data_IF_130132261865
#
_entry.id   IF_130132261865
#
_cell.length_a   1.000
_cell.length_b   1.000
_cell.length_c   1.000
_cell.angle_alpha   90.00
_cell.angle_beta   90.00
_cell.angle_gamma   90.00
#
_symmetry.space_group_name_H-M   'P 1'
#
loop_
_entity.id
_entity.type
_entity.pdbx_description
1 polymer ?
#
# COMPACT_ATOMS: atom_id res chain seq x y z
N UNK A 1 2.06 -59.04 -18.14
CA UNK A 1 2.46 -59.44 -16.70
C UNK A 1 1.98 -58.51 -16.00
N UNK A 2 0.65 -58.40 -15.81
CA UNK A 2 0.01 -59.27 -14.99
C UNK A 2 0.75 -59.79 -13.06
N UNK A 3 0.14 -59.24 -12.19
CA UNK A 3 -1.12 -58.62 -11.38
C UNK A 3 -0.53 -58.57 -10.42
N UNK A 4 -1.66 -57.55 -8.94
CA UNK A 4 -0.94 -57.52 -7.62
C UNK A 4 -2.49 -57.73 -7.03
N UNK A 5 -2.80 -59.15 -6.02
CA UNK A 5 -4.14 -59.57 -5.68
C UNK A 5 -4.17 -59.00 -3.94
N UNK A 6 -5.28 -58.94 -4.13
CA UNK A 6 -5.92 -58.50 -2.85
C UNK A 6 -6.14 -59.49 -1.98
N UNK A 7 -5.88 -59.22 -0.69
CA UNK A 7 -6.46 -60.24 0.13
C UNK A 7 -6.94 -59.03 1.76
N UNK A 8 -8.20 -59.60 2.14
CA UNK A 8 -9.13 -59.05 3.24
C UNK A 8 -9.04 -60.50 3.99
N UNK A 9 -8.91 -59.69 5.09
CA UNK A 9 -10.04 -60.88 6.76
C UNK A 9 -9.75 -59.91 7.94
N UNK A 10 -10.71 -59.71 8.06
CA UNK A 10 -10.94 -59.53 9.99
C UNK A 10 -12.02 -60.14 10.39
N UNK A 11 -11.10 -60.15 11.79
CA UNK A 11 -12.43 -60.54 12.94
C UNK A 11 -11.88 -60.50 14.48
N UNK A 12 -12.89 -59.91 15.07
CA UNK A 12 -12.90 -59.70 16.56
C UNK A 12 -11.94 -60.08 17.97
N UNK A 13 -11.83 -59.30 18.98
CA UNK A 13 -13.36 -58.74 19.80
C UNK A 13 -12.67 -59.83 21.38
N UNK A 14 -12.26 -58.69 22.23
CA UNK A 14 -12.69 -58.53 23.41
C UNK A 14 -11.75 -58.13 24.52
N UNK A 15 -12.68 -57.23 25.41
CA UNK A 15 -12.48 -56.19 26.41
C UNK A 15 -12.08 -57.39 27.67
N UNK A 16 -12.01 -56.60 28.73
CA UNK A 16 -12.07 -56.56 30.38
C UNK A 16 -11.07 -55.91 31.24
N UNK A 17 -10.97 -55.37 31.98
CA UNK A 17 -10.76 -55.31 33.68
C UNK A 17 -8.73 -55.39 33.97
N UNK A 18 -8.48 -53.94 34.41
CA UNK A 18 -8.96 -53.44 35.80
C UNK A 18 -8.02 -53.83 36.96
N UNK A 19 -7.07 -53.09 37.64
CA UNK A 19 -6.46 -53.32 39.04
C UNK A 19 -5.73 -54.01 39.61
N UNK A 20 -3.96 -53.78 39.68
CA UNK A 20 -3.50 -53.84 41.25
C UNK A 20 -3.29 -52.73 41.79
N UNK A 21 -4.02 -52.14 42.81
CA UNK A 21 -3.04 -52.02 44.17
C UNK A 21 -1.97 -50.90 43.96
N UNK A 22 -1.90 -49.93 44.48
CA UNK A 22 -2.23 -49.28 45.83
C UNK A 22 -1.20 -49.87 47.60
N UNK A 23 -0.12 -49.88 47.35
CA UNK A 23 0.32 -49.14 48.57
C UNK A 23 1.74 -48.86 48.67
N UNK A 24 2.27 -48.01 48.78
CA UNK A 24 3.40 -47.67 49.47
C UNK A 24 3.31 -46.23 49.81
N UNK A 25 2.42 -45.75 51.17
CA UNK A 25 1.82 -44.45 51.37
C UNK A 25 3.60 -43.91 52.02
N UNK A 26 3.46 -42.82 51.59
CA UNK A 26 3.93 -41.89 52.69
C UNK A 26 5.65 -41.68 53.09
N UNK A 27 6.59 -41.52 53.08
CA UNK A 27 7.23 -40.13 54.31
C UNK A 27 8.02 -40.00 53.03
N UNK A 28 8.04 -38.46 52.38
CA UNK A 28 9.11 -37.39 51.61
C UNK A 28 8.14 -36.24 51.54
N UNK A 29 8.05 -35.49 52.77
CA UNK A 29 7.86 -34.02 52.72
C UNK A 29 6.55 -33.22 51.59
N UNK A 30 5.72 -32.83 52.12
CA UNK A 30 4.90 -31.03 51.55
C UNK A 30 6.33 -30.00 51.18
N UNK A 31 5.83 -30.26 49.95
CA UNK A 31 6.35 -28.92 49.05
C UNK A 31 5.18 -28.29 48.83
N UNK A 32 4.63 -27.46 48.99
CA UNK A 32 3.28 -26.41 49.06
C UNK A 32 3.48 -26.22 47.03
N UNK A 33 3.29 -26.51 46.43
CA UNK A 33 3.30 -25.78 45.16
C UNK A 33 2.64 -24.63 45.17
N UNK A 34 3.82 -23.02 45.09
CA UNK A 34 3.24 -21.88 44.67
C UNK A 34 2.73 -21.79 43.65
N UNK A 35 1.31 -22.39 43.21
CA UNK A 35 0.82 -21.77 41.82
C UNK A 35 1.46 -20.24 41.64
N UNK A 36 2.26 -20.00 40.44
CA UNK A 36 2.64 -18.86 40.30
C UNK A 36 1.56 -17.30 39.98
N UNK A 37 1.91 -16.97 40.81
CA UNK A 37 1.11 -15.49 40.66
C UNK A 37 1.35 -15.25 39.39
N UNK A 38 0.39 -14.72 38.07
CA UNK A 38 0.83 -14.16 37.17
C UNK A 38 1.88 -13.06 37.25
N UNK A 39 2.95 -13.04 36.68
CA UNK A 39 3.80 -12.15 36.46
C UNK A 39 3.37 -11.06 35.58
N UNK A 40 3.25 -9.98 36.87
CA UNK A 40 3.07 -8.63 35.54
C UNK A 40 3.85 -8.24 34.84
N UNK A 41 3.71 -8.89 33.40
CA UNK A 41 4.74 -7.93 32.30
C UNK A 41 4.34 -6.79 32.60
N UNK A 42 5.12 -6.22 33.08
CA UNK A 42 5.69 -4.76 32.72
C UNK A 42 5.49 -4.85 31.60
N UNK A 43 4.68 -4.44 30.75
CA UNK A 43 4.12 -3.27 29.40
C UNK A 43 4.42 -2.25 29.46
N UNK A 44 6.25 -2.46 29.01
CA UNK A 44 6.75 -1.04 28.46
C UNK A 44 5.77 -0.23 27.73
N UNK A 45 5.15 0.49 28.36
CA UNK A 45 4.54 1.61 27.94
C UNK A 45 5.08 2.36 26.80
N UNK A 46 4.94 2.26 25.56
CA UNK A 46 5.20 3.11 24.31
C UNK A 46 4.97 4.54 24.62
N UNK A 47 5.88 5.59 24.66
CA UNK A 47 5.73 6.97 25.05
C UNK A 47 5.71 7.38 23.38
N UNK A 48 4.26 7.36 23.19
CA UNK A 48 3.73 8.32 21.78
C UNK A 48 3.89 10.08 21.98
N UNK A 49 4.14 10.50 20.90
CA UNK A 49 3.67 12.12 20.69
C UNK A 49 2.37 11.79 20.30
N UNK A 50 1.18 11.74 21.36
CA UNK A 50 -0.12 12.02 20.93
C UNK A 50 -0.50 13.35 20.77
N UNK A 51 -0.43 14.38 21.16
CA UNK A 51 -0.73 15.51 20.96
C UNK A 51 0.19 16.43 20.47
N UNK A 52 -0.47 17.43 19.66
CA UNK A 52 0.47 18.58 18.78
C UNK A 52 0.76 18.90 19.58
N UNK A 53 2.41 19.26 19.15
CA UNK A 53 2.70 20.40 20.33
C UNK A 53 2.46 21.58 20.11
N UNK A 54 2.08 22.31 21.29
CA UNK A 54 1.62 23.59 21.38
C UNK A 54 2.19 24.77 20.39
N UNK A 55 3.66 24.41 20.27
CA UNK A 55 4.60 25.48 19.98
C UNK A 55 5.07 25.21 18.10
N UNK A 56 4.21 24.32 17.62
CA UNK A 56 4.55 24.11 16.02
C UNK A 56 2.71 24.55 15.82
N UNK A 57 2.84 25.52 14.88
CA UNK A 57 1.39 25.76 13.84
C UNK A 57 1.50 24.41 13.14
N UNK A 58 0.04 24.19 12.85
CA UNK A 58 -0.24 22.96 11.69
C UNK A 58 0.04 24.04 10.20
N UNK A 59 1.06 23.03 9.63
CA UNK A 59 1.70 23.11 8.10
C UNK A 59 0.34 23.73 7.37
N UNK A 60 0.32 24.84 6.36
CA UNK A 60 -0.67 24.64 5.25
C UNK A 60 -1.22 23.54 4.73
N UNK A 61 -2.36 23.17 4.74
CA UNK A 61 -2.98 22.18 3.92
C UNK A 61 -2.89 20.87 4.69
N UNK A 62 -2.05 20.28 5.83
CA UNK A 62 -2.16 19.60 6.60
C UNK A 62 -2.63 19.69 7.48
N UNK A 63 -3.08 18.43 8.37
CA UNK A 63 -3.24 18.06 9.51
C UNK A 63 -2.63 16.86 10.55
N UNK A 64 -3.04 16.88 11.75
CA UNK A 64 -2.33 16.42 13.04
C UNK A 64 -2.92 14.91 12.87
N UNK A 65 -2.19 13.84 12.61
CA UNK A 65 -2.52 12.40 13.53
C UNK A 65 -2.26 12.44 14.42
N UNK A 66 -2.52 12.22 15.45
CA UNK A 66 -2.59 11.71 17.01
C UNK A 66 -1.44 10.45 16.72
N UNK A 67 -0.58 10.42 17.50
CA UNK A 67 0.24 9.06 17.93
C UNK A 67 -0.70 7.79 18.55
N UNK A 68 -0.42 6.78 17.65
CA UNK A 68 -1.77 5.41 18.27
C UNK A 68 -1.01 4.15 17.28
N UNK A 69 -1.62 3.19 18.25
CA UNK A 69 -1.09 1.92 18.60
C UNK A 69 -1.95 1.02 17.47
N UNK A 70 -1.89 0.62 16.57
CA UNK A 70 -2.82 -0.34 16.07
C UNK A 70 -2.60 -1.44 14.96
N UNK A 71 -3.57 -2.31 14.98
CA UNK A 71 -2.71 -3.31 13.67
C UNK A 71 -3.13 -2.95 12.59
N UNK A 72 -1.71 -3.51 11.60
CA UNK A 72 -1.53 -2.74 10.20
C UNK A 72 -1.41 -3.75 9.91
N UNK A 73 -1.92 -3.88 8.27
CA UNK A 73 -2.21 -5.42 7.32
C UNK A 73 -3.48 -5.56 7.47
N UNK A 74 -3.86 -6.61 6.23
CA UNK A 74 -4.95 -6.78 6.38
C UNK A 74 -5.71 -8.09 6.95
N UNK A 75 -7.04 -7.82 7.79
CA UNK A 75 -7.84 -8.78 8.65
C UNK A 75 -8.04 -10.01 7.67
N UNK A 76 -8.49 -11.06 8.97
CA UNK A 76 -8.40 -12.33 8.06
C UNK A 76 -9.88 -12.28 7.87
N UNK A 77 -10.94 -11.86 8.22
CA UNK A 77 -12.05 -11.43 7.42
C UNK A 77 -12.13 -11.00 5.90
N UNK A 78 -10.84 -10.13 5.72
CA UNK A 78 -10.95 -9.33 4.66
C UNK A 78 -11.18 -10.13 3.28
N UNK A 79 -11.83 -10.36 2.35
CA UNK A 79 -12.38 -11.00 1.47
C UNK A 79 -11.43 -11.43 0.19
N UNK A 80 -10.75 -9.65 0.24
CA UNK A 80 -9.49 -9.54 -0.93
C UNK A 80 -8.29 -9.21 -1.06
N UNK A 81 -8.09 -9.43 0.76
CA UNK A 81 -6.50 -9.43 1.06
C UNK A 81 -5.79 -10.40 0.45
N UNK A 82 -4.21 -9.60 -0.10
CA UNK A 82 -3.56 -10.70 -0.63
C UNK A 82 -2.40 -10.71 0.05
N UNK A 83 -2.11 -12.40 0.31
CA UNK A 83 -0.66 -12.81 1.09
C UNK A 83 0.20 -11.85 1.12
N UNK A 84 1.01 -10.60 0.92
CA UNK A 84 1.78 -9.41 0.95
C UNK A 84 0.93 -8.36 1.61
N UNK A 85 -0.40 -8.54 2.40
CA UNK A 85 -0.95 -7.91 3.13
C UNK A 85 -1.10 -8.21 4.54
N UNK A 86 -0.83 -9.90 4.61
CA UNK A 86 -0.58 -10.78 5.76
C UNK A 86 0.82 -10.96 6.39
N UNK A 87 0.93 -11.65 7.76
CA UNK A 87 -0.27 -11.33 8.41
C UNK A 87 -0.65 -9.63 9.03
N UNK A 88 -1.86 -9.57 9.45
CA UNK A 88 -1.95 -8.18 10.49
C UNK A 88 -1.43 -8.16 11.75
N UNK A 89 -0.33 -7.11 12.35
CA UNK A 89 0.60 -7.21 12.90
C UNK A 89 0.94 -6.26 14.19
N UNK A 90 1.02 -5.70 15.17
CA UNK A 90 1.12 -4.38 16.06
C UNK A 90 1.97 -3.62 15.75
N UNK A 91 1.49 -2.19 15.42
CA UNK A 91 2.44 -1.21 15.01
C UNK A 91 1.82 0.43 16.10
N UNK A 92 2.80 1.01 16.15
CA UNK A 92 2.59 2.05 17.01
C UNK A 92 3.59 3.17 15.93
N UNK A 93 2.94 4.47 16.02
CA UNK A 93 3.29 5.93 15.30
C UNK A 93 3.04 6.55 15.97
N UNK A 94 4.27 7.62 15.96
CA UNK A 94 4.25 8.81 16.62
C UNK A 94 3.40 9.33 15.79
N UNK A 95 2.63 11.07 16.61
CA UNK A 95 1.86 12.17 15.86
C UNK A 95 2.85 12.38 15.09
N UNK A 96 2.71 13.20 13.89
CA UNK A 96 2.56 13.59 12.58
C UNK A 96 1.65 14.54 11.81
N UNK A 97 2.12 15.36 11.17
CA UNK A 97 1.26 16.40 10.34
C UNK A 97 1.26 15.65 8.64
N UNK A 98 0.47 15.20 8.37
CA UNK A 98 0.15 14.60 6.90
C UNK A 98 -0.66 16.00 6.20
N UNK A 99 -0.48 16.25 4.87
CA UNK A 99 -1.14 16.33 4.12
C UNK A 99 -2.91 15.98 3.61
N UNK A 100 -4.10 16.76 3.60
CA UNK A 100 -5.42 16.74 3.93
C UNK A 100 -5.85 16.10 2.50
N UNK A 101 -4.75 16.34 1.21
CA UNK A 101 -5.48 15.43 0.15
C UNK A 101 -4.04 15.18 -0.44
N UNK A 102 -4.01 14.38 -1.63
CA UNK A 102 -2.84 14.00 -2.91
C UNK A 102 -2.27 15.53 -2.81
N UNK A 103 -0.78 15.12 -3.51
CA UNK A 103 -0.26 16.74 -3.97
C UNK A 103 -0.84 17.22 -5.80
N UNK A 104 -1.28 18.32 -5.79
CA UNK A 104 -2.16 18.81 -6.94
C UNK A 104 -1.30 18.96 -7.78
N UNK A 105 -1.52 19.03 -9.66
CA UNK A 105 -1.09 20.16 -10.44
C UNK A 105 -0.47 21.69 -10.09
N UNK A 106 -1.36 22.12 -9.52
CA UNK A 106 -0.86 23.41 -9.46
C UNK A 106 0.59 23.76 -8.22
N UNK A 107 0.03 22.58 -7.65
CA UNK A 107 0.89 22.82 -6.20
C UNK A 107 2.07 21.96 -6.78
N UNK A 108 2.70 21.21 -7.78
CA UNK A 108 3.45 20.54 -8.31
C UNK A 108 4.11 21.37 -9.15
N UNK A 109 3.62 22.64 -9.47
CA UNK A 109 3.59 23.49 -11.34
C UNK A 109 4.47 24.24 -10.48
N UNK A 110 4.20 24.44 -9.08
CA UNK A 110 4.77 26.03 -8.37
C UNK A 110 6.52 25.36 -7.88
N UNK A 111 6.14 23.74 -7.51
CA UNK A 111 7.69 23.25 -7.69
C UNK A 111 8.69 23.52 -8.67
N UNK A 112 8.10 23.10 -9.59
CA UNK A 112 8.94 22.78 -10.89
C UNK A 112 9.41 24.73 -11.74
N UNK A 113 8.37 25.24 -11.47
CA UNK A 113 8.68 26.42 -11.87
C UNK A 113 9.36 27.57 -10.95
N UNK A 114 9.67 26.58 -9.89
CA UNK A 114 9.95 27.53 -8.72
C UNK A 114 11.88 27.10 -8.46
N UNK A 115 11.83 25.61 -9.27
CA UNK A 115 13.22 25.10 -9.35
C UNK A 115 13.82 24.86 -10.33
N UNK A 116 13.12 24.98 -11.17
CA UNK A 116 13.24 24.10 -12.93
C UNK A 116 13.45 22.91 -12.82
N UNK A 117 12.99 22.21 -11.74
CA UNK A 117 12.46 20.42 -12.05
C UNK A 117 12.37 20.07 -13.36
N UNK A 118 13.16 19.12 -13.65
CA UNK A 118 12.47 18.17 -14.24
C UNK A 118 11.66 16.87 -14.51
N UNK A 119 11.15 15.96 -14.57
CA UNK A 119 10.48 14.57 -14.07
C UNK A 119 11.52 13.55 -14.95
N UNK A 120 11.60 12.23 -13.82
CA UNK A 120 12.07 11.09 -14.97
C UNK A 120 11.29 11.38 -15.80
N UNK A 121 10.04 11.15 -15.89
CA UNK A 121 9.08 11.17 -17.64
C UNK A 121 9.59 11.97 -18.41
N UNK A 122 10.03 13.32 -18.21
CA UNK A 122 10.62 14.01 -18.95
C UNK A 122 12.54 13.83 -19.33
N UNK A 123 13.08 12.54 -18.94
CA UNK A 123 13.94 12.53 -19.32
C UNK A 123 14.94 11.54 -20.12
N UNK A 124 15.44 11.96 -20.58
CA UNK A 124 15.74 10.39 -22.29
C UNK A 124 16.03 9.12 -21.14
N UNK A 125 15.51 8.11 -21.92
CA UNK A 125 16.16 6.62 -20.77
C UNK A 125 17.30 6.18 -21.72
N UNK A 126 18.28 5.87 -19.95
CA UNK A 126 19.44 6.01 -20.32
C UNK A 126 19.39 4.26 -20.18
N UNK A 127 19.80 3.63 -21.14
CA UNK A 127 20.14 2.19 -21.65
C UNK A 127 21.20 1.53 -20.56
N UNK A 128 22.47 2.41 -20.17
CA UNK A 128 23.19 1.89 -19.08
C UNK A 128 22.69 1.68 -17.52
N UNK A 129 21.68 2.40 -17.18
CA UNK A 129 20.66 2.25 -16.09
C UNK A 129 19.67 1.58 -16.22
N UNK A 130 18.99 1.09 -17.14
CA UNK A 130 17.65 -0.02 -17.28
C UNK A 130 18.36 -1.09 -17.31
N UNK A 131 19.38 -1.22 -18.37
CA UNK A 131 20.09 -2.61 -17.88
C UNK A 131 20.30 -3.20 -17.00
N UNK A 132 20.73 -2.50 -16.04
CA UNK A 132 21.09 -3.14 -14.75
C UNK A 132 19.70 -3.53 -13.98
N UNK A 133 18.57 -3.00 -14.21
CA UNK A 133 17.69 -3.92 -13.60
C UNK A 133 17.16 -4.58 -14.95
N UNK A 134 17.06 -5.39 -15.88
CA UNK A 134 17.04 -6.56 -16.51
C UNK A 134 17.66 -7.60 -16.45
N UNK A 135 17.14 -8.72 -16.57
CA UNK A 135 17.83 -9.70 -16.92
C UNK A 135 19.21 -9.78 -17.26
N UNK A 136 20.37 -10.68 -17.11
CA UNK A 136 21.55 -11.02 -17.88
C UNK A 136 21.26 -11.09 -19.62
N UNK A 137 21.77 -10.46 -20.29
CA UNK A 137 21.75 -10.98 -21.55
C UNK A 137 20.68 -10.31 -22.40
N UNK A 138 19.77 -9.24 -22.01
CA UNK A 138 18.82 -8.87 -22.51
C UNK A 138 19.90 -7.82 -23.79
N UNK A 139 19.02 -7.95 -24.79
CA UNK A 139 19.66 -7.19 -25.80
C UNK A 139 19.02 -6.04 -25.75
N UNK A 140 19.82 -4.54 -26.37
CA UNK A 140 19.51 -3.40 -26.07
C UNK A 140 18.04 -3.39 -27.11
N UNK A 141 16.68 -2.53 -26.46
CA UNK A 141 16.22 -2.44 -27.55
C UNK A 141 16.83 -1.01 -28.63
N UNK A 142 15.66 -0.83 -30.06
CA UNK A 142 16.00 0.18 -30.64
C UNK A 142 16.04 1.84 -29.58
N UNK A 143 16.61 2.62 -30.15
CA UNK A 143 16.72 4.12 -29.23
C UNK A 143 15.54 4.75 -29.86
N UNK A 144 14.68 4.66 -30.61
CA UNK A 144 13.01 4.70 -30.84
C UNK A 144 12.29 4.62 -29.78
N UNK A 145 12.77 3.22 -28.51
CA UNK A 145 11.57 3.19 -27.84
C UNK A 145 12.36 3.31 -26.26
N UNK A 146 13.62 4.17 -26.41
CA UNK A 146 14.52 4.67 -25.20
C UNK A 146 14.14 6.42 -25.09
N UNK A 147 12.57 6.83 -25.38
CA UNK A 147 12.16 8.07 -25.20
C UNK A 147 11.47 8.48 -24.11
N UNK A 148 11.66 9.67 -23.33
CA UNK A 148 10.88 10.17 -22.59
C UNK A 148 9.52 9.50 -22.43
N UNK A 149 9.06 9.29 -21.57
CA UNK A 149 7.83 8.57 -21.15
C UNK A 149 6.68 8.40 -19.84
N UNK A 150 5.73 7.75 -20.24
CA UNK A 150 5.34 7.17 -18.72
C UNK A 150 4.57 6.35 -19.29
N UNK A 151 3.83 5.01 -18.19
CA UNK A 151 2.81 4.22 -18.06
C UNK A 151 1.09 4.82 -18.46
N UNK A 152 0.53 4.70 -19.26
CA UNK A 152 -0.68 5.21 -19.53
C UNK A 152 -1.66 4.09 -19.63
N UNK A 153 -3.41 4.54 -19.12
CA UNK A 153 -4.15 3.76 -19.57
C UNK A 153 -4.54 3.61 -20.50
N UNK A 154 -4.95 2.74 -21.33
CA UNK A 154 -5.78 3.04 -22.69
C UNK A 154 -7.00 3.06 -22.61
N UNK A 155 -7.76 4.22 -22.46
CA UNK A 155 -8.73 4.62 -22.39
C UNK A 155 -10.11 3.79 -23.42
N UNK A 156 -10.08 3.57 -24.60
CA UNK A 156 -10.28 2.88 -25.85
C UNK A 156 -9.96 1.83 -25.93
N UNK A 157 -10.90 0.60 -25.16
CA UNK A 157 -10.42 -0.46 -25.62
C UNK A 157 -12.27 -1.27 -25.73
N UNK A 158 -12.29 -1.74 -26.62
CA UNK A 158 -13.30 -2.89 -26.93
C UNK A 158 -13.54 -4.26 -26.46
N UNK A 159 -11.95 -4.58 -26.18
CA UNK A 159 -12.26 -5.93 -25.53
C UNK A 159 -10.78 -6.86 -25.35
N UNK A 160 -10.40 -7.23 -24.13
CA UNK A 160 -9.33 -8.06 -23.98
C UNK A 160 -9.89 -9.56 -23.98
N UNK A 161 -8.82 -10.24 -24.45
CA UNK A 161 -8.46 -11.65 -24.36
C UNK A 161 -8.67 -12.28 -23.15
N UNK A 162 -8.19 -11.40 -22.05
CA UNK A 162 -7.79 -12.02 -20.56
C UNK A 162 -7.56 -10.72 -19.89
N UNK A 163 -7.92 -11.47 -18.46
CA UNK A 163 -7.06 -10.54 -17.16
C UNK A 163 -5.73 -10.58 -16.92
N UNK A 164 -4.61 -11.87 -16.96
CA UNK A 164 -3.88 -11.83 -17.01
C UNK A 164 -2.66 -10.73 -17.63
N UNK A 165 -2.60 -10.69 -19.10
CA UNK A 165 -1.68 -9.88 -20.11
C UNK A 165 -2.13 -8.42 -19.87
N UNK A 166 -1.81 -7.80 -18.71
CA UNK A 166 -1.73 -6.07 -18.49
C UNK A 166 -1.27 -5.57 -20.20
N UNK A 167 -0.47 -6.14 -20.83
CA UNK A 167 -0.13 -4.91 -22.14
C UNK A 167 -1.36 -4.88 -22.79
N UNK A 168 -2.57 -5.51 -22.89
CA UNK A 168 -3.54 -4.95 -23.14
C UNK A 168 -4.15 -3.66 -22.98
N UNK A 169 -4.17 -3.21 -22.32
CA UNK A 169 -4.45 -1.85 -21.40
C UNK A 169 -3.65 -1.22 -20.86
N UNK A 170 -2.56 -1.15 -20.80
CA UNK A 170 -0.84 -0.57 -20.44
C UNK A 170 -0.14 -0.32 -21.52
N UNK A 171 0.07 0.85 -21.52
CA UNK A 171 0.64 1.37 -22.83
C UNK A 171 1.94 2.65 -22.27
N UNK A 172 3.06 1.92 -22.88
CA UNK A 172 3.93 2.89 -22.62
C UNK A 172 3.87 4.56 -23.86
N UNK A 173 3.54 5.27 -23.38
CA UNK A 173 3.44 6.53 -24.03
C UNK A 173 4.65 7.38 -23.97
N UNK A 174 5.66 7.84 -25.31
CA UNK A 174 6.04 9.05 -25.49
C UNK A 174 6.00 10.04 -25.13
N UNK A 175 6.33 10.87 -24.59
CA UNK A 175 5.91 12.31 -24.15
C UNK A 175 4.89 12.33 -23.29
N UNK A 176 4.33 11.46 -22.56
CA UNK A 176 3.56 11.25 -21.42
C UNK A 176 3.96 11.68 -19.97
N UNK A 177 3.45 12.56 -19.31
CA UNK A 177 4.57 13.25 -18.25
C UNK A 177 3.34 14.11 -17.36
N UNK A 178 3.66 14.92 -16.16
CA UNK A 178 2.61 15.20 -15.27
C UNK A 178 1.93 16.75 -16.29
N UNK A 179 2.47 17.25 -16.98
CA UNK A 179 1.95 17.86 -18.14
C UNK A 179 0.93 17.71 -19.34
N UNK A 180 1.15 16.68 -19.56
CA UNK A 180 0.68 15.97 -20.71
C UNK A 180 0.20 14.31 -20.11
N UNK A 181 -0.72 14.27 -19.64
CA UNK A 181 -1.00 13.14 -19.07
C UNK A 181 -1.33 12.21 -19.75
N UNK A 182 -1.70 11.79 -20.80
CA UNK A 182 -1.74 11.37 -21.97
C UNK A 182 -0.88 10.99 -23.26
N UNK A 183 -0.32 12.26 -22.83
CA UNK A 183 0.77 12.12 -23.95
C UNK A 183 0.86 13.40 -25.23
N UNK A 184 1.61 13.46 -25.80
CA UNK A 184 1.36 14.53 -27.00
C UNK A 184 0.12 15.24 -27.12
N UNK A 185 -0.28 16.64 -27.20
CA UNK A 185 -1.63 16.74 -27.26
C UNK A 185 -2.57 17.02 -26.46
N UNK A 186 -2.30 16.37 -25.38
CA UNK A 186 -2.77 16.54 -23.91
C UNK A 186 -2.40 17.70 -22.93
N UNK A 187 -3.21 17.91 -22.23
CA UNK A 187 -2.70 18.91 -21.06
C UNK A 187 -3.72 18.61 -19.83
N UNK A 188 -2.93 19.17 -18.80
CA UNK A 188 -3.80 19.63 -17.53
C UNK A 188 -4.53 21.29 -17.39
N UNK A 189 -4.97 21.72 -18.48
CA UNK A 189 -5.31 23.21 -18.73
C UNK A 189 -7.02 22.62 -17.78
N UNK A 190 -7.20 23.59 -17.10
CA UNK A 190 -7.86 23.35 -16.24
C UNK A 190 -8.11 21.90 -15.04
N UNK A 191 -7.17 21.31 -14.89
CA UNK A 191 -6.83 20.26 -14.31
C UNK A 191 -5.86 20.75 -12.68
N UNK A 192 -5.77 22.32 -12.24
CA UNK A 192 -5.19 22.44 -11.16
C UNK A 192 -5.10 21.53 -9.81
N UNK A 193 -7.02 21.54 -9.79
CA UNK A 193 -7.06 20.55 -8.59
C UNK A 193 -7.04 19.42 -8.75
N UNK A 194 -6.70 18.83 -9.83
CA UNK A 194 -5.91 17.16 -9.57
C UNK A 194 -5.15 16.82 -8.98
N UNK A 195 -4.64 15.76 -8.58
CA UNK A 195 -3.57 14.81 -8.15
C UNK A 195 -2.53 14.91 -9.35
N UNK A 196 -1.34 15.33 -8.93
CA UNK A 196 0.03 15.54 -10.17
C UNK A 196 -0.05 13.89 -9.85
N UNK A 197 -0.16 13.42 -11.41
CA UNK A 197 0.46 12.14 -11.64
C UNK A 197 1.74 11.68 -12.49
N UNK A 198 1.77 10.56 -13.41
CA UNK A 198 3.68 10.44 -13.94
C UNK A 198 4.51 11.07 -13.21
N UNK A 199 4.49 11.46 -11.70
CA UNK A 199 5.74 10.80 -11.24
C UNK A 199 6.10 9.74 -10.75
N UNK A 200 7.82 10.11 -10.14
CA UNK A 200 8.58 8.86 -10.01
C UNK A 200 8.86 8.44 -8.09
N UNK A 201 9.78 7.79 -7.36
CA UNK A 201 10.37 7.80 -6.50
C UNK A 201 11.35 8.95 -5.95
N UNK A 202 12.10 9.73 -7.43
CA UNK A 202 12.90 10.38 -7.15
C UNK A 202 11.84 12.11 -7.06
N UNK A 203 10.79 12.23 -8.17
CA UNK A 203 10.16 13.43 -8.17
C UNK A 203 9.36 13.61 -6.56
N UNK A 204 8.83 12.80 -6.62
CA UNK A 204 7.88 12.66 -5.23
C UNK A 204 8.91 12.86 -3.81
N UNK A 205 10.19 12.53 -3.97
CA UNK A 205 10.75 13.04 -2.93
C UNK A 205 11.78 14.68 -3.04
N UNK A 206 11.93 14.91 -4.34
CA UNK A 206 12.45 16.07 -4.75
C UNK A 206 11.35 17.33 -4.15
N UNK A 207 10.32 17.00 -4.63
CA UNK A 207 8.61 18.14 -3.78
C UNK A 207 9.13 18.18 -2.46
N UNK A 208 9.01 17.07 -1.95
CA UNK A 208 8.68 17.11 -0.48
C UNK A 208 9.60 17.61 0.16
N UNK A 209 11.11 17.55 -0.15
CA UNK A 209 11.98 17.84 -0.25
C UNK A 209 12.54 19.46 -0.16
N UNK A 210 11.34 20.51 -0.83
CA UNK A 210 11.71 21.24 -1.70
C UNK A 210 10.57 22.23 -0.47
N UNK A 211 9.09 21.78 -0.23
CA UNK A 211 8.68 22.29 0.89
C UNK A 211 8.98 21.67 2.25
N UNK A 212 10.18 21.27 2.49
CA UNK A 212 10.56 21.08 4.07
C UNK A 212 9.81 20.20 4.86
N UNK A 213 9.27 18.93 3.62
CA UNK A 213 8.61 17.90 4.34
C UNK A 213 8.97 16.53 4.00
N UNK A 214 8.45 15.41 3.86
CA UNK A 214 9.12 14.12 3.90
C UNK A 214 7.77 13.31 3.08
N UNK A 215 7.71 11.65 2.79
CA UNK A 215 7.59 10.97 2.11
C UNK A 215 6.30 10.29 3.90
N UNK A 216 5.40 9.60 3.67
CA UNK A 216 4.80 9.13 4.88
C UNK A 216 5.61 7.39 4.47
N UNK A 217 5.79 6.94 6.18
CA UNK A 217 5.80 5.33 5.96
C UNK A 217 4.76 4.86 5.29
N UNK A 218 4.68 3.71 5.35
CA UNK A 218 3.50 3.03 5.03
C UNK A 218 2.92 2.77 6.37
N UNK A 219 3.24 2.79 7.06
CA UNK A 219 2.73 2.71 8.38
C UNK A 219 2.03 4.38 8.78
N UNK A 220 2.69 4.90 8.66
CA UNK A 220 2.05 6.36 8.73
C UNK A 220 0.71 6.75 7.74
N UNK A 221 1.19 6.21 6.77
CA UNK A 221 0.07 6.22 5.56
C UNK A 221 -1.52 5.52 6.31
N UNK A 222 -1.43 4.40 6.44
CA UNK A 222 -2.65 3.29 7.23
C UNK A 222 -2.68 3.97 8.17
N UNK A 223 -1.87 3.91 8.97
CA UNK A 223 -2.89 5.00 10.47
C UNK A 223 -3.20 6.25 9.75
N UNK A 224 -3.40 7.15 9.52
CA UNK A 224 -3.71 7.90 8.88
C UNK A 224 -5.17 8.19 7.96
N UNK A 225 -5.14 6.70 7.36
CA UNK A 225 -6.03 6.43 6.78
C UNK A 225 -7.34 5.58 7.40
N UNK A 226 -7.10 5.23 8.39
CA UNK A 226 -7.83 4.07 9.56
C UNK A 226 -8.93 5.82 10.11
N UNK A 227 -7.74 6.97 10.25
CA UNK A 227 -8.64 7.80 10.75
C UNK A 227 -8.83 7.46 12.45
N UNK A 228 -9.58 7.67 13.34
CA UNK A 228 -10.29 7.50 14.60
C UNK A 228 -10.42 5.95 14.81
N UNK A 229 -10.96 5.16 13.98
CA UNK A 229 -11.25 4.29 13.97
C UNK A 229 -10.12 3.10 14.19
N UNK A 230 -8.88 3.17 13.74
CA UNK A 230 -7.78 2.53 13.95
C UNK A 230 -8.05 0.79 13.67
N UNK A 231 -8.90 0.88 13.00
CA UNK A 231 -9.52 -0.69 12.33
C UNK A 231 -10.64 -0.19 11.33
N UNK A 232 -10.99 -1.36 10.51
CA UNK A 232 -11.92 -1.31 9.33
C UNK A 232 -11.06 -2.00 8.17
N UNK A 233 -11.99 -2.26 7.46
CA UNK A 233 -11.64 -2.29 5.89
C UNK A 233 -10.91 -1.33 4.84
N UNK A 234 -12.35 -0.38 5.01
CA UNK A 234 -12.71 0.62 4.25
C UNK A 234 -12.04 1.94 5.53
N UNK A 235 -11.71 2.82 4.68
CA UNK A 235 -11.94 4.51 5.56
C UNK A 235 -12.50 5.01 6.24
N UNK A 236 -13.89 3.74 5.79
CA UNK A 236 -15.36 4.53 6.12
C UNK A 236 -15.90 3.26 7.07
N UNK A 237 -15.19 1.90 7.12
CA UNK A 237 -15.86 0.88 7.98
C UNK A 237 -15.50 -0.55 7.34
N UNK A 238 -16.01 -1.37 7.51
CA UNK A 238 -15.66 -3.06 7.43
C UNK A 238 -16.76 -2.88 5.91
N UNK A 239 -18.06 -2.18 5.34
CA UNK A 239 -18.80 -2.89 4.64
C UNK A 239 -18.49 -1.76 3.30
N UNK A 240 -18.20 -2.74 2.08
CA UNK A 240 -17.86 -2.13 0.45
C UNK A 240 -18.87 -0.94 0.84
N UNK A 241 -20.13 -1.19 0.85
CA UNK A 241 -21.09 0.22 0.92
C UNK A 241 -21.09 1.04 1.82
N UNK A 242 -20.87 2.00 1.34
CA UNK A 242 -21.08 2.95 0.12
C UNK A 242 -19.89 3.35 -0.64
N UNK A 243 -19.09 2.55 -1.31
CA UNK A 243 -17.82 3.03 -2.19
C UNK A 243 -18.36 3.88 -3.12
N UNK A 244 -19.03 4.14 -3.78
CA UNK A 244 -19.23 5.17 -5.11
C UNK A 244 -19.40 6.64 -4.09
N UNK A 245 -20.09 6.78 -3.05
CA UNK A 245 -20.17 7.55 -2.23
C UNK A 245 -18.63 8.23 -1.64
N UNK A 246 -17.64 7.45 -1.55
CA UNK A 246 -16.58 7.80 -0.85
C UNK A 246 -15.46 7.41 -1.46
N UNK A 247 -15.74 6.85 -2.73
CA UNK A 247 -14.26 7.04 -3.06
C UNK A 247 -14.27 6.97 -5.15
N UNK A 248 -13.27 7.58 -5.63
CA UNK A 248 -13.32 7.43 -7.19
C UNK A 248 -12.77 6.35 -7.38
N UNK A 249 -13.73 5.26 -8.05
CA UNK A 249 -12.62 3.75 -8.23
C UNK A 249 -13.62 3.37 -9.44
N UNK A 250 -13.38 1.94 -10.48
CA UNK A 250 -14.00 1.46 -11.42
C UNK A 250 -14.95 1.16 -11.32
N UNK A 251 -16.49 1.18 -11.68
CA UNK A 251 -17.25 0.55 -12.05
C UNK A 251 -17.99 0.08 -13.06
N UNK A 252 -18.55 -0.87 -13.43
CA UNK A 252 -18.67 -1.94 -14.45
C UNK A 252 -17.69 -2.92 -14.96
N UNK A 253 -16.96 -3.02 -16.06
CA UNK A 253 -16.41 -3.98 -16.54
C UNK A 253 -15.06 -3.53 -17.25
N UNK A 254 -14.17 -3.55 -16.19
CA UNK A 254 -12.98 -3.70 -15.99
C UNK A 254 -11.99 -4.34 -16.83
N UNK A 255 -11.05 -4.04 -18.01
CA UNK A 255 -10.95 -2.66 -18.04
C UNK A 255 -11.51 -2.38 -19.29
N UNK A 256 -12.59 -2.59 -20.04
CA UNK A 256 -13.45 -1.86 -21.36
C UNK A 256 -14.61 -0.95 -21.01
N UNK A 257 -15.50 -1.01 -20.04
CA UNK A 257 -16.44 0.00 -19.58
C UNK A 257 -16.72 0.17 -18.22
N UNK A 258 -16.05 1.75 -18.20
CA UNK A 258 -16.14 2.49 -16.83
C UNK A 258 -17.43 3.24 -17.30
N UNK A 259 -18.87 3.11 -16.07
CA UNK A 259 -19.49 3.41 -16.15
C UNK A 259 -19.60 4.36 -14.34
N UNK A 260 -19.27 6.09 -14.88
CA UNK A 260 -18.55 6.74 -13.54
C UNK A 260 -20.21 6.75 -12.69
N UNK A 261 -20.13 6.08 -11.91
CA UNK A 261 -21.37 5.70 -10.87
C UNK A 261 -21.08 6.73 -9.86
N UNK A 262 -19.95 6.99 -9.89
CA UNK A 262 -18.67 7.78 -8.49
C UNK A 262 -18.71 9.35 -9.11
N UNK A 263 -19.38 9.40 -10.47
CA UNK A 263 -19.34 10.88 -11.15
C UNK A 263 -18.26 11.24 -11.91
N UNK A 264 -17.27 10.04 -11.70
CA UNK A 264 -15.70 10.33 -13.06
C UNK A 264 -15.38 9.02 -13.23
N UNK A 265 -14.80 9.67 -14.68
CA UNK A 265 -14.52 8.34 -15.66
C UNK A 265 -13.25 7.82 -15.16
N UNK A 266 -12.76 9.08 -14.53
CA UNK A 266 -11.05 8.67 -14.33
C UNK A 266 -10.22 9.38 -13.23
N UNK A 267 -9.22 10.22 -12.96
CA UNK A 267 -8.77 10.74 -11.76
C UNK A 267 -10.02 11.88 -11.84
N UNK A 268 -10.01 12.45 -10.47
CA UNK A 268 -11.11 13.60 -9.59
C UNK A 268 -10.17 14.44 -9.07
N UNK A 269 -11.01 15.58 -8.97
CA UNK A 269 -10.36 16.88 -8.12
C UNK A 269 -10.21 15.98 -7.07
N UNK A 270 -9.22 16.91 -6.62
CA UNK A 270 -8.92 16.41 -4.82
C UNK A 270 -10.41 16.59 -3.82
N UNK A 271 -10.81 16.25 -3.10
CA UNK A 271 -11.63 16.48 -2.11
C UNK A 271 -12.75 16.40 -2.70
N UNK A 272 -13.11 15.86 -3.63
CA UNK A 272 -14.53 14.99 -4.31
C UNK A 272 -15.09 14.24 -3.36
N UNK A 273 -14.31 13.25 -2.69
CA UNK A 273 -15.56 12.11 -1.58
C UNK A 273 -15.06 13.34 -0.53
N UNK A 274 -15.66 12.37 0.70
CA UNK A 274 -15.91 12.60 1.85
C UNK A 274 -14.62 12.80 2.60
N UNK A 275 -14.24 13.42 3.59
CA UNK A 275 -12.91 13.00 4.08
C UNK A 275 -13.08 12.08 5.40
N UNK A 276 -12.37 11.21 5.96
CA UNK A 276 -12.15 10.27 6.74
C UNK A 276 -12.31 11.26 8.35
N UNK A 277 -12.19 10.56 9.45
CA UNK A 277 -12.71 11.00 10.85
C UNK A 277 -11.69 11.96 11.38
N UNK A 278 -10.43 12.60 10.94
CA UNK A 278 -9.28 12.64 11.03
C UNK A 278 -9.28 14.04 9.41
N UNK A 279 -10.35 14.41 9.00
CA UNK A 279 -10.31 15.33 7.79
C UNK A 279 -9.51 15.57 6.51
N UNK A 280 -8.95 13.87 6.50
CA UNK A 280 -7.87 13.72 5.33
C UNK A 280 -8.85 13.02 4.42
N UNK A 281 -8.57 13.43 3.15
CA UNK A 281 -9.35 13.24 1.69
C UNK A 281 -8.54 12.16 0.86
N UNK A 282 -9.72 11.42 0.04
CA UNK A 282 -8.89 10.20 -0.77
C UNK A 282 -8.04 9.62 -0.81
N UNK A 283 -8.00 9.31 0.52
CA UNK A 283 -7.43 7.47 1.32
C UNK A 283 -7.56 6.90 0.51
N UNK A 284 -9.10 6.49 -0.41
CA UNK A 284 -9.16 5.17 -0.96
C UNK A 284 -9.81 5.72 -2.23
N UNK A 285 -9.15 5.08 -3.48
CA UNK A 285 -9.03 5.66 -4.86
C UNK A 285 -8.49 6.75 -5.31
N UNK A 286 -9.17 7.12 -6.20
CA UNK A 286 -8.79 8.14 -6.88
C UNK A 286 -6.92 8.18 -7.90
N UNK A 287 -5.87 8.20 -6.67
CA UNK A 287 -4.75 7.68 -7.38
C UNK A 287 -4.09 7.00 -6.36
N UNK A 288 -3.11 6.31 -6.70
CA UNK A 288 -2.20 5.51 -5.37
C UNK A 288 -1.31 6.32 -5.34
N UNK A 289 -0.76 5.87 -4.05
CA UNK A 289 0.12 7.12 -3.43
C UNK A 289 1.57 6.41 -3.08
N UNK A 290 2.29 7.21 -3.41
CA UNK A 290 3.74 6.63 -3.07
C UNK A 290 3.91 6.83 -1.43
N UNK A 291 4.92 5.89 -0.97
CA UNK A 291 5.20 5.78 0.61
C UNK A 291 6.79 5.98 0.19
N UNK A 292 7.43 6.30 1.07
CA UNK A 292 8.88 5.87 1.48
C UNK A 292 9.55 4.55 1.96
N UNK A 293 8.68 3.63 1.86
CA UNK A 293 8.98 2.11 2.02
C UNK A 293 9.11 1.00 1.00
N UNK A 294 10.49 0.43 1.14
CA UNK A 294 10.72 -0.59 0.17
C UNK A 294 9.74 -1.56 0.26
N UNK A 295 9.25 -1.81 -0.90
CA UNK A 295 8.34 -3.21 -1.23
C UNK A 295 9.05 -4.71 -1.21
N UNK A 296 8.62 -4.89 0.00
CA UNK A 296 8.85 -6.54 0.25
C UNK A 296 7.76 -7.20 0.83
N UNK A 297 7.11 -8.24 -0.55
CA UNK A 297 6.48 -9.17 -0.17
C UNK A 297 6.21 -9.89 1.36
N UNK A 298 7.44 -10.07 1.87
CA UNK A 298 8.04 -11.04 2.92
C UNK A 298 7.33 -9.96 4.53
N UNK A 299 7.77 -8.67 4.06
CA UNK A 299 8.02 -7.87 5.38
C UNK A 299 7.26 -8.04 6.41
N UNK A 300 5.67 -7.87 6.56
CA UNK A 300 4.76 -8.52 7.23
C UNK A 300 5.27 -9.58 7.70
N UNK A 301 5.19 -10.63 7.14
CA UNK A 301 5.49 -12.25 7.67
C UNK A 301 6.51 -11.95 8.88
N UNK A 302 8.01 -11.58 8.43
CA UNK A 302 8.91 -11.12 8.91
C UNK A 302 9.30 -10.39 10.36
N UNK A 303 8.30 -9.51 10.26
CA UNK A 303 8.29 -8.39 11.78
C UNK A 303 7.18 -9.09 12.86
N UNK A 304 6.25 -9.66 12.01
CA UNK A 304 4.74 -10.17 13.47
C UNK A 304 5.65 -10.40 14.09
N UNK A 305 6.53 -11.49 13.86
CA UNK A 305 6.72 -12.38 15.42
C UNK A 305 8.00 -11.38 16.25
N UNK A 306 8.19 -10.65 16.11
CA UNK A 306 8.93 -9.56 17.21
C UNK A 306 7.47 -8.38 17.40
N UNK A 307 7.07 -8.93 17.60
CA UNK A 307 5.76 -7.89 18.36
C UNK A 307 5.47 -6.54 18.19
N UNK A 308 5.41 -5.96 18.81
CA UNK A 308 4.97 -4.37 18.69
C UNK A 308 6.14 -3.59 17.77
N UNK A 309 5.53 -3.06 16.58
CA UNK A 309 6.91 -2.43 15.99
C UNK A 309 6.30 -0.99 16.41
N UNK A 310 7.65 0.02 16.81
CA UNK A 310 7.37 1.41 17.39
C UNK A 310 8.13 2.17 15.85
N UNK A 311 7.28 2.94 15.04
CA UNK A 311 7.73 4.04 14.11
C UNK A 311 8.50 3.33 12.83
N UNK A 312 7.93 1.73 12.45
CA UNK A 312 8.63 1.05 11.29
C UNK A 312 8.74 2.06 10.33
N UNK A 313 9.86 1.82 9.49
CA UNK A 313 10.22 2.82 8.43
C UNK A 313 10.88 1.37 7.20
N UNK A 314 9.82 0.49 7.25
CA UNK A 314 9.67 -0.75 6.40
C UNK A 314 10.90 -1.30 5.79
N UNK A 315 10.90 -2.25 4.75
CA UNK A 315 12.21 -3.45 4.25
C UNK A 315 13.18 -2.57 4.27
N UNK A 316 14.35 -3.05 4.96
CA UNK A 316 15.95 -2.87 4.41
C UNK A 316 16.03 -3.28 3.34
N UNK A 317 15.01 -4.38 2.47
CA UNK A 317 15.37 -4.83 1.17
C UNK A 317 14.02 -4.69 -0.02
N UNK A 318 14.52 -4.72 -0.98
CA UNK A 318 13.55 -4.86 -2.33
C UNK A 318 13.72 -6.41 -2.40
N UNK A 319 11.99 -6.95 -2.25
CA UNK A 319 11.97 -8.47 -2.93
C UNK A 319 10.15 -8.69 -3.35
N UNK A 320 10.63 -9.09 -4.38
CA UNK A 320 8.93 -9.48 -5.04
C UNK A 320 9.53 -10.66 -6.16
N UNK A 321 8.74 -11.70 -5.88
CA UNK A 321 9.11 -12.55 -6.69
C UNK A 321 8.87 -12.45 -8.01
N UNK A 322 8.29 -12.16 -7.92
CA UNK A 322 7.04 -11.55 -9.43
C UNK A 322 7.91 -10.60 -10.32
N UNK A 323 8.81 -9.61 -9.65
CA UNK A 323 10.11 -9.00 -10.26
C UNK A 323 11.17 -8.93 -10.02
N UNK A 324 12.07 -10.37 -9.66
CA UNK A 324 13.27 -10.13 -9.36
C UNK A 324 14.29 -9.41 -9.69
N UNK A 325 14.10 -8.55 -10.60
CA UNK A 325 15.55 -7.39 -11.02
C UNK A 325 14.94 -6.29 -10.54
N UNK A 326 13.60 -5.83 -9.95
CA UNK A 326 13.54 -4.87 -10.17
C UNK A 326 13.28 -3.97 -8.55
N UNK A 327 13.23 -2.66 -8.86
CA UNK A 327 13.17 -2.35 -6.81
C UNK A 327 12.04 -1.99 -7.30
N UNK A 328 11.14 -1.52 -6.07
CA UNK A 328 9.69 -1.26 -6.05
C UNK A 328 10.26 -0.56 -4.63
N UNK A 329 9.16 0.86 -4.72
CA UNK A 329 8.36 1.32 -3.30
C UNK A 329 7.17 1.12 -2.72
N UNK A 330 6.29 0.91 -2.00
CA UNK A 330 5.19 0.91 -1.23
C UNK A 330 4.42 1.41 -2.05
N UNK A 331 3.47 1.51 -2.73
CA UNK A 331 2.13 2.44 -3.12
C UNK A 331 0.43 1.82 -2.33
N UNK A 332 -0.08 2.57 -2.10
CA UNK A 332 -1.24 2.36 -0.68
C UNK A 332 -2.67 3.24 -1.42
N UNK A 333 -3.33 2.95 -1.39
CA UNK A 333 -4.94 3.64 -1.43
C UNK A 333 -5.35 2.77 -2.64
N UNK A 334 -5.12 2.57 -3.50
CA UNK A 334 -5.87 2.23 -5.15
C UNK A 334 -5.73 3.54 -5.83
N UNK A 335 -6.66 3.32 -6.73
CA UNK A 335 -6.93 4.46 -7.95
C UNK A 335 -7.98 4.61 -8.43
N UNK A 336 -8.32 5.48 -9.29
CA UNK A 336 -9.82 5.35 -10.42
C UNK A 336 -10.04 4.02 -10.99
N UNK A 337 -8.84 3.27 -11.66
CA UNK A 337 -8.94 2.10 -12.48
C UNK A 337 -9.01 1.02 -11.37
N UNK A 338 -9.29 0.83 -10.01
CA UNK A 338 -9.55 -0.28 -8.75
C UNK A 338 -11.28 -0.95 -9.05
N UNK A 339 -11.36 -2.09 -9.37
CA UNK A 339 -12.53 -2.45 -9.06
C UNK A 339 -12.33 -4.07 -8.77
N UNK A 340 -13.34 -4.64 -8.16
CA UNK A 340 -13.21 -5.79 -7.07
C UNK A 340 -13.19 -6.73 -7.79
N UNK A 341 -13.05 -6.78 -9.20
CA UNK A 341 -13.06 -8.18 -10.20
C UNK A 341 -11.62 -8.26 -10.90
N UNK A 342 -11.17 -7.04 -10.60
CA UNK A 342 -9.53 -7.27 -10.91
C UNK A 342 -8.56 -6.82 -9.56
N UNK A 343 -8.69 -5.53 -8.86
CA UNK A 343 -8.24 -5.04 -8.12
C UNK A 343 -8.97 -4.13 -7.06
N UNK A 344 -8.89 -4.73 -5.55
CA UNK A 344 -9.94 -3.74 -4.47
C UNK A 344 -8.79 -3.33 -3.79
N UNK A 345 -8.02 -2.77 -4.32
CA UNK A 345 -6.76 -1.86 -3.43
C UNK A 345 -7.40 -0.75 -2.93
N UNK A 346 -8.63 -0.47 -2.80
CA UNK A 346 -9.61 1.26 -2.61
C UNK A 346 -9.43 0.32 -1.02
N UNK A 347 -8.95 -0.58 -0.54
CA UNK A 347 -8.82 -1.07 0.97
C UNK A 347 -7.71 -0.58 1.71
N UNK A 348 -7.56 -0.55 3.05
CA UNK A 348 -7.12 0.28 3.77
C UNK A 348 -5.60 -0.24 3.56
N UNK A 349 -5.51 -1.73 3.80
CA UNK A 349 -4.47 -2.70 3.81
C UNK A 349 -3.89 -3.15 2.63
N UNK A 350 -4.18 -2.50 1.69
CA UNK A 350 -3.89 -2.64 0.15
C UNK A 350 -2.58 -2.34 -0.05
N UNK A 351 -1.66 -3.08 -0.51
CA UNK A 351 -0.35 -2.28 -0.98
C UNK A 351 0.51 -3.58 -2.34
N UNK A 352 0.87 -2.07 -2.90
CA UNK A 352 1.36 -2.72 -4.60
C UNK A 352 2.98 -2.29 -4.21
N UNK A 353 4.14 -2.70 -5.21
CA UNK A 353 4.86 -2.08 -5.75
C UNK A 353 5.05 -1.38 -6.72
N UNK A 354 5.56 -0.29 -7.04
CA UNK A 354 5.82 0.61 -7.60
C UNK A 354 7.16 0.64 -8.21
N UNK A 355 8.34 0.52 -9.61
CA UNK A 355 9.46 1.04 -9.85
C UNK A 355 9.67 2.23 -9.24
N UNK A 356 10.84 2.28 -9.27
CA UNK A 356 11.66 3.36 -8.52
C UNK A 356 11.51 4.79 -9.83
N UNK A 357 11.62 4.76 -10.85
CA UNK A 357 11.54 5.00 -11.93
C UNK A 357 10.48 5.43 -12.62
N UNK A 358 9.58 3.88 -12.17
CA UNK A 358 8.33 4.34 -13.32
C UNK A 358 7.46 5.56 -12.56
N UNK A 359 6.42 6.36 -13.16
CA UNK A 359 5.51 7.16 -13.26
C UNK A 359 3.97 5.94 -14.21
N UNK A 360 2.46 6.65 -13.39
CA UNK A 360 1.58 6.11 -14.15
C UNK A 360 0.94 7.27 -14.13
N UNK A 361 -0.52 7.42 -15.37
CA UNK A 361 -1.19 8.20 -15.12
C UNK A 361 -2.73 8.19 -14.03
N UNK A 362 -2.41 7.40 -13.32
CA UNK A 362 -3.01 6.55 -11.94
C UNK A 362 -2.20 6.46 -10.12
N UNK A 363 -1.01 7.16 -10.84
CA UNK A 363 -0.05 7.50 -9.31
C UNK A 363 0.21 8.49 -9.20
N UNK A 364 0.08 9.12 -7.75
CA UNK A 364 0.76 10.56 -7.48
C UNK A 364 0.89 10.38 -6.21
N UNK A 365 0.70 11.23 -5.21
CA UNK A 365 0.82 11.15 -3.58
C UNK A 365 1.34 12.27 -2.81
N UNK A 366 1.06 12.38 -1.18
CA UNK A 366 0.99 13.08 -0.65
C UNK A 366 2.35 13.22 0.53
N UNK A 367 2.09 14.10 1.34
CA UNK A 367 3.49 14.13 2.11
C UNK A 367 2.91 14.47 3.40
N UNK A 368 4.41 13.84 4.38
CA UNK A 368 4.38 14.62 5.36
C UNK A 368 5.06 15.51 6.41
N UNK A 369 5.32 16.30 7.43
CA UNK A 369 5.75 16.69 8.36
C UNK A 369 5.98 15.93 10.04
N UNK A 370 6.97 15.64 10.56
CA UNK A 370 7.07 14.76 11.43
C UNK A 370 7.63 15.89 12.58
N UNK A 371 7.34 15.80 13.97
CA UNK A 371 7.35 16.40 14.69
C UNK A 371 8.75 15.66 15.63
N UNK A 372 9.89 16.50 16.22
CA UNK A 372 11.07 15.66 17.00
C UNK A 372 10.95 15.32 18.18
N UNK A 373 10.91 14.39 19.38
CA UNK A 373 10.59 14.30 20.58
C UNK A 373 11.65 15.18 20.91
#
# INVERSE_FOLDING_TARGET
MMKNIIWILAILVLSVSCKNEAKKSQELSQAEEKKPEPDSENEVEVELIREKPSDIDTPEGMVWVSGVEFTMGARDDDPYAHPREKPAHAVAVDGFFIDKTEVTNAQFREFAEATGYVTVAERPIDWEQIKKQLPPGTPKPHDSLLQPGSLIFRKELESVNNLYDISQWWEWKTGANWKQPQGPGSSIKGMDDYPVVHVSTEDVQAYANWKGRDIPTEAEWEAAAHGKMHGGIYTWGDEETPLVENANTWQGEFPVKNIPEDGYKYAAPVKSFPPNSLGIYDMAGNVWEFTKDNFDVAYYQNIAPAGLQVNPQGSPRFFNPENPYEKEKVIKGGSFLCNKSYCASYRVSARMGMTLDSGSDHVGFRTVKRVKK
#
